data_IF_321327140729
#
_entry.id   IF_321327140729
#
_cell.length_a   1.000
_cell.length_b   1.000
_cell.length_c   1.000
_cell.angle_alpha   90.00
_cell.angle_beta   90.00
_cell.angle_gamma   90.00
#
_symmetry.space_group_name_H-M   'P 1'
#
loop_
_entity.id
_entity.type
_entity.pdbx_description
1 polymer ?
#
# COMPACT_ATOMS: atom_id res chain seq x y z
N UNK A 1 -8.67 7.37 1.77
CA UNK A 1 -9.01 8.98 2.52
C UNK A 1 -7.45 9.61 2.12
N UNK A 2 -7.54 10.80 1.58
CA UNK A 2 -6.00 11.68 1.06
C UNK A 2 -5.90 12.39 1.83
N UNK A 3 -4.52 12.37 1.83
CA UNK A 3 -3.16 13.29 2.65
C UNK A 3 -2.51 13.74 1.48
N UNK A 4 -1.64 15.01 1.85
CA UNK A 4 -0.67 15.55 1.28
C UNK A 4 -0.03 14.97 -0.08
N UNK A 5 1.11 13.78 0.44
CA UNK A 5 1.72 13.39 -0.98
C UNK A 5 1.16 11.46 -0.60
N UNK A 6 0.21 11.43 0.15
CA UNK A 6 0.22 9.92 0.04
C UNK A 6 -1.73 9.77 0.15
N UNK A 7 -2.05 8.63 0.23
CA UNK A 7 -3.42 8.13 0.25
C UNK A 7 -3.62 7.08 0.78
N UNK A 8 -4.67 6.62 1.74
CA UNK A 8 -5.00 5.50 2.75
C UNK A 8 -6.08 4.79 2.29
N UNK A 9 -5.49 3.55 2.16
CA UNK A 9 -6.00 2.25 1.84
C UNK A 9 -6.72 1.50 2.74
N UNK A 10 -7.62 0.87 2.79
CA UNK A 10 -8.41 0.11 3.80
C UNK A 10 -8.95 -1.69 2.94
N UNK A 11 -8.10 -2.27 3.24
CA UNK A 11 -8.68 -3.63 2.89
C UNK A 11 -10.02 -4.11 3.90
N UNK A 12 -11.29 -4.05 3.08
CA UNK A 12 -12.53 -4.07 4.17
C UNK A 12 -12.92 -5.20 4.45
N UNK A 13 -12.62 -6.20 4.04
CA UNK A 13 -12.38 -7.73 4.42
C UNK A 13 -11.60 -7.80 5.77
N UNK A 14 -10.62 -7.49 5.43
CA UNK A 14 -9.51 -7.97 6.58
C UNK A 14 -9.91 -7.06 7.81
N UNK A 15 -10.24 -5.72 7.41
CA UNK A 15 -9.84 -4.06 7.82
C UNK A 15 -8.48 -3.32 8.45
N UNK A 16 -7.15 -4.40 7.47
CA UNK A 16 -6.06 -4.10 7.58
C UNK A 16 -6.08 -2.54 6.57
N UNK A 17 -5.09 -1.83 7.25
CA UNK A 17 -5.17 -0.23 6.50
C UNK A 17 -3.25 0.06 5.96
N UNK A 18 -3.15 0.39 4.97
CA UNK A 18 -1.56 1.01 4.82
C UNK A 18 -1.87 2.58 3.72
N UNK A 19 -1.05 2.87 3.95
CA UNK A 19 -0.46 4.43 3.86
C UNK A 19 0.54 3.92 2.69
N UNK A 20 -0.24 4.43 1.20
CA UNK A 20 0.83 4.22 0.11
C UNK A 20 0.88 5.84 -0.62
N UNK A 21 2.19 6.10 -0.87
CA UNK A 21 2.99 7.41 -1.58
C UNK A 21 2.16 7.34 -2.76
N UNK A 22 1.79 8.49 -3.41
CA UNK A 22 1.47 8.98 -5.03
C UNK A 22 2.34 9.64 -5.42
N UNK A 23 3.93 9.00 -5.04
CA UNK A 23 4.87 9.58 -6.15
C UNK A 23 5.62 8.08 -6.91
N UNK A 24 6.12 8.39 -8.19
CA UNK A 24 6.20 7.47 -8.89
C UNK A 24 7.23 6.11 -9.02
N UNK A 25 7.78 6.62 -7.92
CA UNK A 25 9.08 5.34 -7.90
C UNK A 25 8.85 5.42 -6.13
N UNK A 26 8.87 3.48 -5.92
CA UNK A 26 9.36 3.53 -4.47
C UNK A 26 9.91 2.06 -4.31
N UNK A 27 10.73 1.93 -3.40
CA UNK A 27 11.39 0.57 -3.35
C UNK A 27 11.02 -0.61 -3.09
N UNK A 28 11.42 -1.65 -3.83
CA UNK A 28 10.77 -2.98 -3.65
C UNK A 28 10.90 -3.52 -2.27
N UNK A 29 10.84 -3.10 -0.72
CA UNK A 29 10.98 -3.32 0.20
C UNK A 29 9.61 -2.74 0.92
N UNK A 30 9.47 -1.51 0.18
CA UNK A 30 8.23 -0.31 0.53
C UNK A 30 6.90 -1.43 -0.35
N UNK A 31 6.97 -1.96 -1.30
CA UNK A 31 6.20 -2.20 -2.35
C UNK A 31 5.52 -3.26 -1.61
N UNK A 32 6.53 -4.54 -1.14
CA UNK A 32 6.65 -5.65 -0.56
C UNK A 32 5.71 -5.20 0.80
N UNK A 33 5.83 -4.47 1.75
CA UNK A 33 5.33 -4.17 2.69
C UNK A 33 4.05 -3.70 2.66
N UNK A 34 3.76 -2.94 1.55
CA UNK A 34 1.90 -2.48 1.14
C UNK A 34 1.15 -3.64 0.90
N UNK A 35 1.97 -4.15 -0.20
CA UNK A 35 0.71 -5.22 -1.08
C UNK A 35 0.98 -6.33 0.34
N UNK A 36 1.71 -6.46 1.46
CA UNK A 36 1.44 -7.13 2.42
C UNK A 36 0.18 -6.74 3.63
N UNK A 37 0.57 -5.44 4.13
CA UNK A 37 -0.25 -5.04 5.02
C UNK A 37 -2.14 -5.25 4.29
N UNK A 38 -1.88 -4.68 2.90
CA UNK A 38 -3.15 -4.95 2.46
C UNK A 38 -3.99 -6.07 1.66
N UNK A 39 -2.87 -7.24 1.77
CA UNK A 39 -3.38 -9.04 0.95
C UNK A 39 -3.41 -8.68 -0.29
N UNK A 40 -2.88 -7.97 -0.74
CA UNK A 40 -2.85 -7.63 -2.38
C UNK A 40 -1.38 -8.42 -2.59
N UNK A 41 -2.01 -9.22 -3.90
CA UNK A 41 -0.27 -10.14 -4.66
C UNK A 41 1.00 -9.38 -4.16
N UNK A 42 2.06 -10.01 -3.92
CA UNK A 42 3.18 -9.33 -4.18
C UNK A 42 3.48 -9.06 -5.52
N UNK A 43 3.98 -8.10 -5.72
CA UNK A 43 4.72 -7.47 -7.06
C UNK A 43 6.00 -8.35 -7.87
N UNK A 44 6.31 -8.84 -7.34
CA UNK A 44 7.64 -9.69 -7.93
C UNK A 44 7.27 -11.24 -8.18
N UNK A 45 5.83 -11.10 -7.96
CA UNK A 45 5.21 -13.05 -8.58
C UNK A 45 4.53 -12.70 -10.23
#
# INVERSE_FOLDING_TARGET
REGGRHSVYVNRETRKVSTVPRHREINDYLAKKICRDLEAPDPAV
#
